data_IF_726492822853
#
_entry.id   IF_726492822853
#
_cell.length_a   1.000
_cell.length_b   1.000
_cell.length_c   1.000
_cell.angle_alpha   90.00
_cell.angle_beta   90.00
_cell.angle_gamma   90.00
#
_symmetry.space_group_name_H-M   'P 1'
#
loop_
_entity.id
_entity.type
_entity.pdbx_description
1 polymer ?
#
# COMPACT_ATOMS: atom_id res chain seq x y z
N UNK A 1 -9.34 48.59 -23.71
CA UNK A 1 -10.07 48.62 -22.53
C UNK A 1 -11.31 47.53 -22.17
N UNK A 2 -10.58 46.52 -21.63
CA UNK A 2 -11.61 45.69 -20.69
C UNK A 2 -12.37 44.44 -22.11
N UNK A 3 -12.46 43.66 -21.72
CA UNK A 3 -13.23 42.26 -21.69
C UNK A 3 -12.82 40.54 -21.28
N UNK A 4 -12.28 40.91 -20.18
CA UNK A 4 -11.77 39.54 -19.23
C UNK A 4 -12.32 38.82 -18.40
N UNK A 5 -13.13 39.81 -17.58
CA UNK A 5 -13.20 39.28 -16.26
C UNK A 5 -15.31 38.99 -16.32
N UNK A 6 -16.13 38.14 -16.99
CA UNK A 6 -17.26 37.89 -16.84
C UNK A 6 -18.00 36.92 -16.50
N UNK A 7 -16.80 35.15 -16.70
CA UNK A 7 -17.68 34.24 -16.15
C UNK A 7 -16.33 33.59 -15.75
N UNK A 8 -16.20 33.39 -14.09
CA UNK A 8 -15.71 32.31 -13.41
C UNK A 8 -16.00 30.78 -13.23
N UNK A 9 -15.59 30.29 -14.80
CA UNK A 9 -16.32 28.77 -15.21
C UNK A 9 -15.01 28.17 -13.93
N UNK A 10 -16.17 27.17 -13.26
CA UNK A 10 -15.76 26.30 -12.01
C UNK A 10 -14.28 25.56 -12.50
N UNK A 11 -13.80 25.94 -11.66
CA UNK A 11 -12.26 24.77 -11.59
C UNK A 11 -12.97 23.56 -11.07
N UNK A 12 -12.75 22.26 -12.47
CA UNK A 12 -13.61 21.56 -12.38
C UNK A 12 -12.22 20.32 -11.50
N UNK A 13 -12.35 20.33 -10.15
CA UNK A 13 -11.67 19.68 -9.39
C UNK A 13 -12.37 18.31 -9.48
N UNK A 14 -11.11 17.30 -9.87
CA UNK A 14 -11.53 15.98 -9.97
C UNK A 14 -12.49 15.47 -8.70
N UNK A 15 -13.50 14.76 -8.43
CA UNK A 15 -13.80 14.45 -7.86
C UNK A 15 -12.48 13.54 -6.41
N UNK A 16 -12.06 13.58 -5.36
CA UNK A 16 -11.66 13.28 -4.39
C UNK A 16 -12.11 11.76 -4.23
N UNK A 17 -11.87 10.98 -4.99
CA UNK A 17 -12.06 9.36 -4.61
C UNK A 17 -12.39 9.25 -3.19
N UNK A 18 -13.39 9.57 -2.17
CA UNK A 18 -13.84 9.45 -1.21
C UNK A 18 -14.55 8.00 -0.86
N UNK A 19 -13.88 7.39 0.79
CA UNK A 19 -14.24 6.17 0.64
C UNK A 19 -15.40 6.18 2.07
N UNK A 20 -14.75 7.18 3.09
CA UNK A 20 -14.95 7.14 4.21
C UNK A 20 -14.21 8.98 5.23
N UNK A 21 -15.32 9.01 5.90
CA UNK A 21 -14.60 10.63 6.39
C UNK A 21 -14.42 10.30 7.83
N UNK A 22 -13.11 9.75 7.97
CA UNK A 22 -12.62 9.72 9.86
C UNK A 22 -10.73 10.16 9.79
N UNK A 23 -11.13 11.06 10.53
CA UNK A 23 -9.58 12.23 10.54
C UNK A 23 -8.96 12.55 9.86
N UNK A 24 -8.43 11.71 8.50
CA UNK A 24 -7.39 13.16 7.87
C UNK A 24 -8.44 13.76 6.59
N UNK A 25 -8.88 14.78 7.26
CA UNK A 25 -9.44 16.17 6.34
C UNK A 25 -8.50 16.94 5.54
N UNK A 26 -7.08 16.93 6.66
CA UNK A 26 -5.65 17.76 5.58
C UNK A 26 -4.71 16.89 5.23
N UNK A 27 -4.63 16.19 4.03
CA UNK A 27 -3.45 16.32 3.52
C UNK A 27 -2.18 15.36 3.86
N UNK A 28 -2.31 14.95 5.17
CA UNK A 28 -1.44 13.70 5.06
C UNK A 28 -1.38 12.49 4.13
N UNK A 29 -0.51 13.07 3.35
CA UNK A 29 0.80 12.41 2.82
C UNK A 29 0.90 10.78 3.39
N UNK A 30 0.10 10.16 3.05
CA UNK A 30 0.34 8.74 4.59
C UNK A 30 1.18 8.14 2.90
N UNK A 31 2.51 8.30 3.31
CA UNK A 31 3.41 8.02 3.10
C UNK A 31 3.65 6.58 3.46
N UNK A 32 3.01 5.39 2.73
CA UNK A 32 2.79 4.15 3.12
C UNK A 32 4.33 3.75 2.11
N UNK A 33 5.48 3.75 2.50
CA UNK A 33 6.48 3.44 2.32
C UNK A 33 7.07 1.40 2.51
N UNK A 34 6.23 1.29 3.37
CA UNK A 34 6.59 0.10 3.80
C UNK A 34 5.09 -0.90 4.60
N UNK A 35 5.14 -2.16 4.71
CA UNK A 35 4.18 -2.54 4.76
C UNK A 35 4.35 -4.23 3.45
N UNK A 36 2.82 -4.95 3.49
CA UNK A 36 2.10 -6.08 2.56
C UNK A 36 1.34 -4.87 2.02
N UNK A 37 1.40 -5.46 0.33
CA UNK A 37 0.70 -4.76 -0.34
C UNK A 37 -0.83 -5.77 -0.38
N UNK A 38 -1.59 -5.86 -0.98
CA UNK A 38 -2.90 -6.47 -1.36
C UNK A 38 -2.61 -7.63 -2.77
N UNK A 39 -2.92 -8.78 -2.26
CA UNK A 39 -2.32 -9.99 -3.34
C UNK A 39 -0.86 -11.02 -2.79
N UNK A 40 -0.43 -10.10 -1.12
CA UNK A 40 0.59 -10.92 -0.83
C UNK A 40 0.03 -11.95 -0.25
N UNK A 41 0.71 -13.11 -0.24
CA UNK A 41 0.10 -14.24 0.84
C UNK A 41 1.02 -14.44 1.59
N UNK A 42 0.39 -14.68 3.35
CA UNK A 42 1.01 -14.95 4.42
C UNK A 42 0.92 -16.61 4.74
N UNK A 43 1.78 -17.11 5.47
CA UNK A 43 2.34 -18.45 5.50
C UNK A 43 1.38 -18.47 6.98
N UNK A 44 0.61 -19.61 7.32
CA UNK A 44 -0.21 -19.31 8.73
C UNK A 44 -0.16 -20.67 8.95
N UNK A 45 -0.54 -20.84 10.44
CA UNK A 45 -0.81 -22.09 10.69
C UNK A 45 -2.49 -23.40 10.36
N UNK A 46 -2.51 -22.74 9.11
CA UNK A 46 -3.77 -23.00 8.04
C UNK A 46 -3.05 -23.23 6.80
N UNK A 47 -1.89 -22.62 6.72
CA UNK A 47 -1.43 -22.34 5.54
C UNK A 47 -1.28 -21.43 4.79
N UNK A 48 -1.19 -21.05 3.74
CA UNK A 48 -1.17 -19.52 2.89
C UNK A 48 -2.28 -18.96 2.53
N UNK A 49 -2.46 -17.96 3.60
CA UNK A 49 -3.40 -16.91 3.47
C UNK A 49 -3.09 -15.36 3.06
N UNK A 50 -4.48 -14.91 2.43
CA UNK A 50 -3.95 -13.61 1.75
C UNK A 50 -3.82 -12.48 2.93
N UNK A 51 -2.94 -12.00 2.79
CA UNK A 51 -2.56 -10.47 3.91
C UNK A 51 -3.24 -9.74 4.33
N UNK A 52 -4.80 -9.66 3.71
CA UNK A 52 -6.31 -8.90 3.89
C UNK A 52 -6.76 -9.45 4.51
N UNK A 53 -6.95 -10.64 5.00
CA UNK A 53 -7.79 -12.25 5.85
C UNK A 53 -7.15 -12.13 7.17
N UNK A 54 -5.51 -11.10 7.05
CA UNK A 54 -5.00 -11.69 8.70
C UNK A 54 -5.58 -10.87 9.40
N UNK A 55 -5.89 -11.18 10.45
CA UNK A 55 -6.31 -10.67 12.15
C UNK A 55 -5.81 -10.77 13.03
N UNK A 56 -5.58 -9.78 14.17
CA UNK A 56 -5.19 -10.42 15.53
C UNK A 56 -5.45 -11.05 16.01
N UNK A 57 -4.30 -12.14 16.69
CA UNK A 57 -4.13 -13.24 17.26
C UNK A 57 -4.09 -14.53 16.35
N UNK A 58 -4.09 -14.22 14.52
CA UNK A 58 -3.89 -15.08 13.82
C UNK A 58 -2.16 -15.42 13.82
N UNK A 59 -2.00 -16.52 14.41
CA UNK A 59 -0.55 -16.96 13.88
C UNK A 59 0.18 -17.17 12.51
N UNK A 60 1.12 -16.28 12.43
CA UNK A 60 2.06 -16.02 11.19
C UNK A 60 3.43 -16.62 11.44
N UNK A 61 3.97 -17.33 10.05
CA UNK A 61 5.33 -17.89 10.01
C UNK A 61 5.90 -16.77 10.02
N UNK A 62 7.68 -16.76 10.78
CA UNK A 62 7.87 -15.73 10.48
C UNK A 62 9.36 -16.63 10.44
N UNK A 63 10.38 -15.49 9.72
CA UNK A 63 12.23 -16.43 9.93
C UNK A 63 12.79 -16.99 10.51
N UNK A 64 13.24 -16.18 11.39
CA UNK A 64 13.62 -16.28 12.69
C UNK A 64 12.89 -16.91 13.53
N UNK A 65 11.77 -16.98 14.06
CA UNK A 65 11.64 -17.18 15.64
C UNK A 65 9.85 -17.87 15.26
N UNK A 66 9.80 -18.63 13.96
CA UNK A 66 8.57 -19.53 13.91
C UNK A 66 7.21 -18.95 13.69
N UNK A 67 6.51 -19.68 14.62
CA UNK A 67 4.96 -19.07 14.37
C UNK A 67 5.00 -18.00 15.48
N UNK A 68 4.36 -16.96 14.82
CA UNK A 68 4.22 -16.13 15.95
C UNK A 68 3.48 -14.94 15.88
N UNK A 69 2.56 -14.83 16.98
CA UNK A 69 0.69 -13.95 17.54
C UNK A 69 1.05 -12.60 16.32
N UNK A 70 0.28 -12.57 15.37
CA UNK A 70 -0.03 -11.31 15.23
C UNK A 70 -0.48 -9.88 16.33
N UNK A 71 -0.05 -9.32 16.96
CA UNK A 71 -1.22 -8.72 17.98
C UNK A 71 -1.52 -7.11 17.47
N UNK A 72 -1.34 -6.83 16.38
CA UNK A 72 -2.37 -5.41 15.65
C UNK A 72 -1.91 -5.77 14.56
N UNK A 73 -2.99 -5.21 13.54
CA UNK A 73 -3.02 -4.48 12.17
C UNK A 73 -3.41 -3.57 11.82
N UNK A 74 -2.73 -2.74 10.91
CA UNK A 74 -3.06 -1.64 10.48
C UNK A 74 -3.34 -1.42 9.00
N UNK A 75 -4.68 -0.97 8.16
CA UNK A 75 -4.38 -1.07 6.89
C UNK A 75 -4.95 0.31 6.64
N UNK A 76 -3.95 0.77 5.53
CA UNK A 76 -4.32 1.87 4.68
C UNK A 76 -4.25 1.77 3.47
N UNK A 77 -4.76 2.72 2.61
CA UNK A 77 -5.05 2.47 1.52
C UNK A 77 -3.72 3.70 0.46
N UNK A 78 -3.28 3.62 -0.43
CA UNK A 78 -2.39 4.89 -1.35
C UNK A 78 -3.07 4.36 -2.55
N UNK A 79 -2.61 5.39 -2.93
CA UNK A 79 -3.04 5.85 -4.48
C UNK A 79 -1.98 6.16 -5.22
N UNK A 80 -1.34 4.98 -6.30
CA UNK A 80 -0.43 5.08 -6.88
C UNK A 80 0.01 6.45 -7.99
N UNK A 81 -1.35 6.64 -8.45
CA UNK A 81 -1.83 7.86 -9.57
C UNK A 81 -1.84 9.24 -9.01
N UNK A 82 -2.19 9.06 -7.98
CA UNK A 82 -1.85 10.37 -6.93
C UNK A 82 -0.79 11.61 -8.22
N UNK A 83 -1.63 12.88 -8.35
CA UNK A 83 -0.81 13.38 -8.94
C UNK A 83 0.67 14.23 -8.22
N UNK A 84 0.42 14.00 -7.35
CA UNK A 84 1.68 14.68 -6.55
C UNK A 84 2.46 13.62 -5.76
N UNK A 85 2.44 11.96 -6.31
CA UNK A 85 3.17 10.85 -5.67
C UNK A 85 4.42 10.97 -6.27
N UNK A 86 5.66 11.33 -5.93
CA UNK A 86 6.81 11.67 -6.66
C UNK A 86 7.46 10.24 -7.00
N UNK A 87 8.32 9.89 -8.35
CA UNK A 87 8.24 8.36 -8.73
C UNK A 87 9.10 7.35 -8.13
N UNK A 88 10.22 7.83 -6.91
CA UNK A 88 10.77 7.42 -6.02
C UNK A 88 9.84 6.84 -5.14
N UNK A 89 8.98 7.04 -4.37
CA UNK A 89 7.61 6.35 -3.83
C UNK A 89 6.76 5.66 -4.40
N UNK A 90 7.00 5.40 -6.01
CA UNK A 90 5.68 4.46 -6.80
C UNK A 90 6.51 2.96 -6.14
N UNK A 91 5.40 2.16 -5.67
CA UNK A 91 6.03 0.58 -5.44
C UNK A 91 6.50 -0.07 -6.84
N UNK A 92 7.37 -1.01 -6.35
CA UNK A 92 8.11 -1.63 -7.28
C UNK A 92 7.16 -2.82 -8.02
N UNK A 93 7.33 -3.64 -9.26
CA UNK A 93 7.25 -4.53 -9.70
C UNK A 93 7.85 -5.32 -9.31
N UNK A 94 8.45 -6.66 -8.59
CA UNK A 94 9.02 -7.77 -8.98
C UNK A 94 8.43 -8.71 -9.74
N UNK A 95 9.20 -9.61 -10.71
CA UNK A 95 8.81 -10.36 -11.44
C UNK A 95 9.20 -11.68 -10.79
N UNK A 96 8.62 -13.00 -11.28
CA UNK A 96 8.76 -14.17 -10.43
C UNK A 96 10.00 -14.76 -10.96
N UNK A 97 10.94 -15.38 -10.05
CA UNK A 97 12.70 -15.63 -10.48
C UNK A 97 13.45 -14.45 -10.33
N UNK A 98 13.11 -13.29 -10.29
CA UNK A 98 14.06 -11.99 -10.03
C UNK A 98 14.74 -11.94 -9.26
N UNK A 99 14.42 -12.41 -8.19
CA UNK A 99 15.09 -12.35 -6.33
C UNK A 99 15.19 -14.10 -5.87
N UNK A 100 14.38 -15.21 -6.65
CA UNK A 100 13.90 -16.28 -6.22
C UNK A 100 13.16 -16.39 -5.33
N UNK A 101 11.79 -15.38 -5.67
CA UNK A 101 10.35 -15.49 -5.49
C UNK A 101 9.62 -15.93 -6.41
N UNK A 102 8.59 -17.30 -5.77
CA UNK A 102 8.14 -18.10 -6.98
C UNK A 102 6.87 -17.50 -7.45
N UNK A 103 6.44 -15.90 -7.37
CA UNK A 103 5.29 -15.55 -7.74
C UNK A 103 5.93 -13.92 -7.96
N UNK A 104 5.05 -13.39 -8.91
CA UNK A 104 5.66 -11.71 -9.00
C UNK A 104 4.99 -11.23 -7.62
N UNK A 105 5.07 -9.95 -7.57
CA UNK A 105 4.87 -9.06 -5.82
C UNK A 105 5.04 -7.68 -6.31
N UNK A 106 4.41 -7.08 -5.98
CA UNK A 106 4.37 -5.76 -5.56
C UNK A 106 4.79 -5.24 -4.26
N UNK A 107 5.97 -4.57 -4.16
CA UNK A 107 6.29 -4.32 -2.97
C UNK A 107 6.40 -2.33 -2.75
N UNK A 108 6.34 -1.66 -1.55
CA UNK A 108 6.51 -0.54 -1.28
C UNK A 108 7.63 -0.10 -1.29
N UNK A 109 7.89 1.40 -1.62
CA UNK A 109 9.45 1.77 -1.89
C UNK A 109 10.22 1.58 -1.41
N UNK A 110 10.15 1.56 0.08
CA UNK A 110 11.26 1.33 1.12
C UNK A 110 10.68 0.22 2.03
N UNK A 111 10.23 -0.73 1.27
CA UNK A 111 10.16 -1.80 1.48
C UNK A 111 11.47 -2.84 1.96
N UNK A 112 11.48 -3.43 3.10
CA UNK A 112 12.71 -4.04 3.46
C UNK A 112 12.45 -5.45 2.75
N UNK A 113 13.59 -6.03 1.96
CA UNK A 113 13.57 -7.06 1.29
C UNK A 113 14.95 -8.66 1.86
N UNK A 114 14.51 -9.52 2.46
CA UNK A 114 15.15 -10.66 2.81
C UNK A 114 15.42 -11.38 1.67
N UNK A 115 16.27 -11.33 1.21
CA UNK A 115 17.70 -11.70 0.20
C UNK A 115 18.37 -13.01 0.37
N UNK A 116 18.23 -14.62 0.63
CA UNK A 116 18.93 -15.00 0.93
C UNK A 116 19.30 -16.63 -0.37
N UNK A 117 20.38 -16.74 -0.12
CA UNK A 117 21.07 -17.87 -1.26
C UNK A 117 21.23 -19.26 -0.75
#
# INVERSE_FOLDING_TARGET
>A
MGMENMFGWNKNTPPRRMMETTGAYDGGLNIMTTGLTSGTRVATSMGWRQVNAIAVGDLVLTFDHGMQKVTEVSRSMAWVDAPWTAERMWPVHIPAGALGNYAEMTVLADQGLMIES
#
